data_IF_344860890906
#
_entry.id   IF_344860890906
#
_cell.length_a   1.000
_cell.length_b   1.000
_cell.length_c   1.000
_cell.angle_alpha   90.00
_cell.angle_beta   90.00
_cell.angle_gamma   90.00
#
_symmetry.space_group_name_H-M   'P 1'
#
loop_
_entity.id
_entity.type
_entity.pdbx_description
1 polymer ?
#
# COMPACT_ATOMS: atom_id res chain seq x y z
N UNK A 1 -14.00 2.80 -3.23
CA UNK A 1 -12.41 2.13 -2.51
C UNK A 1 -11.43 3.26 -3.03
N UNK A 2 -10.13 3.32 -2.10
CA UNK A 2 -9.34 4.14 -2.14
C UNK A 2 -8.15 3.58 -3.26
N UNK A 3 -8.31 2.25 -3.28
CA UNK A 3 -7.28 1.85 -4.59
C UNK A 3 -7.57 1.88 -5.39
N UNK A 4 -8.96 2.27 -5.79
CA UNK A 4 -8.86 2.28 -7.08
C UNK A 4 -8.57 3.34 -8.21
N UNK A 5 -8.36 4.70 -7.08
CA UNK A 5 -7.42 5.77 -7.90
C UNK A 5 -5.81 5.06 -8.00
N UNK A 6 -5.44 4.06 -7.83
CA UNK A 6 -3.94 3.38 -8.05
C UNK A 6 -3.81 2.90 -9.22
N UNK A 7 -5.00 2.01 -9.46
CA UNK A 7 -5.77 1.40 -10.76
C UNK A 7 -5.57 1.64 -11.59
N UNK A 8 -6.62 3.40 -11.31
CA UNK A 8 -7.04 4.19 -12.69
C UNK A 8 -5.64 4.63 -13.47
N UNK A 9 -4.71 5.34 -12.43
CA UNK A 9 -3.71 5.55 -12.47
C UNK A 9 -2.54 4.56 -12.99
N UNK A 10 -2.19 3.43 -12.96
CA UNK A 10 -1.56 2.22 -13.92
C UNK A 10 -2.25 2.08 -15.13
N UNK A 11 -3.67 1.78 -14.79
CA UNK A 11 -4.07 1.31 -16.43
C UNK A 11 -4.14 2.65 -17.34
N UNK A 12 -4.06 4.09 -16.91
CA UNK A 12 -3.30 4.71 -17.98
C UNK A 12 -2.12 4.86 -18.34
N UNK A 13 -1.04 4.25 -17.46
CA UNK A 13 0.09 4.41 -17.56
C UNK A 13 0.84 3.04 -18.51
N UNK A 14 0.26 1.91 -18.14
CA UNK A 14 0.67 0.65 -18.35
C UNK A 14 -0.92 0.07 -19.10
N UNK A 15 -0.80 0.02 -20.32
CA UNK A 15 -2.06 -0.66 -20.72
C UNK A 15 -1.66 -1.93 -21.52
N UNK A 16 -0.35 -2.21 -21.56
CA UNK A 16 0.03 -3.99 -21.63
C UNK A 16 0.43 -4.44 -20.29
N UNK A 17 0.00 -4.45 -19.53
CA UNK A 17 0.03 -5.72 -17.97
C UNK A 17 -1.41 -5.57 -17.73
N UNK A 18 -1.15 -7.20 -17.74
CA UNK A 18 -2.25 -8.00 -16.82
C UNK A 18 -2.61 -7.85 -15.34
N UNK A 19 -3.52 -7.42 -14.84
CA UNK A 19 -3.54 -6.98 -13.43
C UNK A 19 -5.21 -7.71 -13.02
N UNK A 20 -4.53 -8.36 -11.49
CA UNK A 20 -5.54 -8.76 -10.41
C UNK A 20 -5.74 -7.60 -9.68
N UNK A 21 -7.09 -7.13 -9.26
CA UNK A 21 -7.30 -6.58 -8.29
C UNK A 21 -8.14 -6.77 -7.10
N UNK A 22 -7.58 -6.92 -5.82
CA UNK A 22 -8.26 -7.35 -4.56
C UNK A 22 -8.68 -6.32 -3.82
N UNK A 23 -10.09 -6.16 -3.54
CA UNK A 23 -10.91 -4.96 -2.56
C UNK A 23 -11.20 -5.76 -1.49
N UNK A 24 -10.15 -5.46 -0.41
CA UNK A 24 -11.09 -6.04 0.66
C UNK A 24 -12.20 -5.68 1.46
N UNK A 25 -13.21 -5.53 1.03
CA UNK A 25 -14.11 -4.60 1.17
C UNK A 25 -14.94 -5.07 2.64
N UNK A 26 -14.57 -6.19 2.88
CA UNK A 26 -15.09 -6.90 4.04
C UNK A 26 -14.41 -6.35 5.42
N UNK A 27 -13.39 -5.89 4.95
CA UNK A 27 -12.85 -5.86 6.46
C UNK A 27 -12.26 -4.17 6.47
N UNK A 28 -13.19 -3.07 5.55
CA UNK A 28 -12.64 -1.48 5.42
C UNK A 28 -13.69 -0.97 6.46
N UNK A 29 -12.88 -0.35 6.86
CA UNK A 29 -11.88 0.51 6.93
C UNK A 29 -10.62 0.17 7.53
N UNK A 30 -9.06 0.27 7.29
CA UNK A 30 -8.54 -0.54 7.84
C UNK A 30 -7.93 0.52 8.81
N UNK A 31 -8.24 1.77 9.29
CA UNK A 31 -7.45 2.84 9.43
C UNK A 31 -7.85 2.85 11.26
N UNK A 32 -9.42 2.22 11.52
CA UNK A 32 -10.01 1.93 13.19
C UNK A 32 -9.35 0.81 13.63
N UNK A 33 -8.56 -0.75 13.22
CA UNK A 33 -7.79 -1.46 13.39
C UNK A 33 -6.72 -1.48 14.07
N UNK A 34 -6.00 -2.63 14.45
CA UNK A 34 -4.36 -2.32 15.15
C UNK A 34 -3.75 -2.78 13.98
N UNK A 35 -2.38 -2.31 14.45
CA UNK A 35 -1.74 -2.24 12.97
C UNK A 35 -1.10 -3.77 13.07
N UNK A 36 -1.21 -5.09 14.16
CA UNK A 36 -1.12 -6.46 13.83
C UNK A 36 -2.17 -6.89 13.09
N UNK A 37 -3.22 -6.48 13.30
CA UNK A 37 -4.73 -7.15 12.66
C UNK A 37 -4.29 -6.79 11.37
N UNK A 38 -4.10 -5.56 10.88
CA UNK A 38 -4.05 -5.00 9.37
C UNK A 38 -2.76 -5.56 8.65
N UNK A 39 -1.25 -5.87 9.12
CA UNK A 39 -0.27 -6.80 8.76
C UNK A 39 -0.70 -7.87 8.38
N UNK A 40 -1.76 -8.99 9.74
CA UNK A 40 -1.51 -10.22 9.43
C UNK A 40 -3.03 -10.51 8.21
N UNK A 41 -3.77 -9.43 7.90
CA UNK A 41 -4.89 -9.49 6.72
C UNK A 41 -4.16 -9.26 5.71
N UNK A 42 -3.34 -8.28 5.65
CA UNK A 42 -2.48 -7.98 4.52
C UNK A 42 -1.31 -8.73 4.01
N UNK A 43 -0.47 -9.63 4.83
CA UNK A 43 0.04 -11.13 4.39
C UNK A 43 -1.19 -12.12 4.02
N UNK A 44 -2.20 -12.29 4.63
CA UNK A 44 -2.85 -13.36 3.93
C UNK A 44 -3.45 -12.80 1.95
N UNK A 45 -4.20 -11.20 2.08
CA UNK A 45 -4.30 -11.37 0.74
C UNK A 45 -2.95 -11.33 -0.14
N UNK A 46 -1.67 -10.84 0.33
CA UNK A 46 -0.53 -10.99 -0.57
C UNK A 46 0.14 -12.45 -1.22
N UNK A 47 -0.53 -13.67 -0.14
CA UNK A 47 0.00 -14.71 -0.44
C UNK A 47 -1.02 -15.15 -1.34
N UNK A 48 -2.70 -14.91 -1.40
CA UNK A 48 -3.58 -15.26 -2.21
C UNK A 48 -2.85 -14.65 -3.65
N UNK A 49 -2.81 -13.34 -3.59
CA UNK A 49 -2.79 -12.65 -5.32
C UNK A 49 -1.45 -13.49 -5.93
N UNK A 50 -0.56 -13.56 -5.22
CA UNK A 50 0.84 -14.57 -5.00
C UNK A 50 0.36 -16.03 -5.65
N UNK A 51 -0.56 -16.52 -5.36
CA UNK A 51 -0.85 -17.59 -5.23
C UNK A 51 -1.36 -17.71 -6.79
N UNK A 52 -2.20 -16.78 -7.44
CA UNK A 52 -3.26 -16.45 -8.58
C UNK A 52 -2.17 -16.35 -9.92
N UNK A 53 -0.38 -15.56 -9.30
CA UNK A 53 0.56 -16.01 -10.13
C UNK A 53 0.54 -14.17 -10.85
N UNK A 54 0.52 -13.61 -9.47
CA UNK A 54 1.15 -11.92 -9.61
C UNK A 54 2.81 -12.25 -8.91
N UNK A 55 3.75 -11.65 -10.13
CA UNK A 55 4.91 -11.31 -10.42
C UNK A 55 5.21 -9.90 -9.84
N UNK A 56 4.28 -8.95 -9.17
CA UNK A 56 4.19 -8.09 -8.85
C UNK A 56 3.63 -7.26 -7.68
N UNK A 57 3.65 -7.69 -6.66
CA UNK A 57 2.23 -6.59 -6.16
C UNK A 57 2.87 -5.34 -5.36
N UNK A 58 1.18 -4.74 -5.77
CA UNK A 58 0.79 -3.49 -5.39
C UNK A 58 0.27 -2.95 -4.17
N UNK A 59 0.87 -2.66 -3.02
CA UNK A 59 -0.04 -2.64 -2.07
C UNK A 59 -0.57 -0.61 -1.83
N UNK A 60 -1.70 -0.84 -2.89
CA UNK A 60 -2.31 0.52 -2.97
C UNK A 60 -2.85 1.13 -2.19
N UNK A 61 -2.83 0.53 -0.37
CA UNK A 61 -3.94 1.19 0.53
C UNK A 61 -2.41 1.89 1.35
N UNK A 62 -2.40 2.75 1.87
CA UNK A 62 -1.71 3.90 2.72
C UNK A 62 -1.20 3.11 4.18
N UNK A 63 -2.46 2.68 4.81
CA UNK A 63 -2.45 2.05 5.92
C UNK A 63 -1.94 0.63 5.97
N UNK A 64 -2.00 0.18 4.81
CA UNK A 64 -1.81 -1.50 4.66
C UNK A 64 -0.57 -1.52 4.20
N UNK A 65 0.02 -0.72 3.44
CA UNK A 65 1.54 -0.11 3.16
C UNK A 65 2.45 -0.09 4.41
N UNK A 66 1.77 0.90 5.09
CA UNK A 66 2.47 1.06 6.84
C UNK A 66 2.39 0.02 7.41
N UNK A 67 1.57 -1.00 7.60
CA UNK A 67 1.41 -1.88 8.38
C UNK A 67 2.26 -3.15 7.94
N UNK A 68 2.39 -3.49 6.77
CA UNK A 68 2.95 -4.60 6.09
C UNK A 68 4.10 -4.70 5.18
N UNK A 69 4.33 -3.73 4.46
CA UNK A 69 5.06 -3.69 3.74
C UNK A 69 7.01 -3.57 4.00
N UNK A 70 7.65 -3.66 5.13
CA UNK A 70 8.68 -4.49 5.05
C UNK A 70 8.83 -5.45 5.48
N UNK A 71 7.76 -6.26 6.17
CA UNK A 71 7.65 -7.79 6.38
C UNK A 71 7.48 -8.47 5.48
N UNK A 72 6.50 -7.86 4.35
CA UNK A 72 6.00 -8.53 2.88
C UNK A 72 7.56 -8.47 2.19
N UNK A 73 8.51 -7.77 1.93
CA UNK A 73 9.71 -7.79 1.28
C UNK A 73 11.02 -8.89 1.90
N UNK A 74 10.96 -8.83 3.68
CA UNK A 74 11.46 -9.88 4.26
C UNK A 74 11.00 -10.99 3.79
N UNK A 75 9.55 -11.97 3.76
CA UNK A 75 9.68 -12.89 3.61
C UNK A 75 9.13 -13.32 2.35
N UNK A 76 9.13 -12.41 1.18
CA UNK A 76 8.85 -12.89 -0.52
C UNK A 76 10.01 -11.94 -0.65
N UNK A 77 11.71 -12.00 -0.95
CA UNK A 77 12.37 -11.40 -1.21
C UNK A 77 12.96 -11.42 -2.94
N UNK A 78 11.71 -12.30 -3.63
CA UNK A 78 11.37 -12.32 -4.99
C UNK A 78 10.91 -12.06 -5.71
N UNK A 79 9.61 -11.34 -4.79
CA UNK A 79 9.01 -10.92 -5.23
C UNK A 79 8.90 -9.16 -5.27
N UNK A 80 8.70 -8.29 -5.91
CA UNK A 80 8.76 -6.84 -6.02
C UNK A 80 7.45 -6.12 -5.45
N UNK A 81 7.43 -5.54 -4.21
CA UNK A 81 6.55 -4.92 -3.68
C UNK A 81 6.41 -3.75 -3.55
N UNK A 82 5.95 -2.88 -4.28
CA UNK A 82 5.76 -1.91 -4.35
C UNK A 82 4.14 -1.29 -2.96
N UNK A 83 4.91 -0.15 -2.20
CA UNK A 83 3.66 0.39 -1.40
C UNK A 83 3.74 1.88 -1.70
N UNK A 84 2.62 2.24 -1.33
CA UNK A 84 2.35 3.59 -1.17
C UNK A 84 2.99 4.34 -0.54
N UNK A 85 4.79 4.44 -1.16
CA UNK A 85 6.37 5.19 -0.47
C UNK A 85 5.52 6.44 -0.07
N UNK A 86 5.74 7.16 1.17
CA UNK A 86 5.71 8.25 1.88
C UNK A 86 5.39 9.43 1.08
N UNK A 87 4.52 9.88 0.87
CA UNK A 87 3.95 11.19 -0.12
C UNK A 87 4.60 12.60 0.42
N UNK A 88 5.28 12.64 2.07
CA UNK A 88 6.11 13.54 2.14
C UNK A 88 7.65 13.47 1.25
N UNK A 89 8.60 12.47 0.76
CA UNK A 89 9.50 12.79 -0.60
C UNK A 89 9.25 14.10 -1.67
N UNK A 90 7.99 13.36 -2.61
CA UNK A 90 7.38 14.12 -3.26
C UNK A 90 7.17 15.77 -2.75
N UNK A 91 6.39 15.71 -1.83
CA UNK A 91 5.98 17.02 -1.17
C UNK A 91 6.88 17.71 -0.84
N UNK A 92 8.04 17.67 -0.31
CA UNK A 92 9.38 17.93 0.54
C UNK A 92 9.92 18.53 -1.06
N UNK A 93 10.46 17.82 -2.28
CA UNK A 93 10.53 18.52 -3.11
C UNK A 93 10.09 18.89 -4.09
N UNK A 94 8.99 19.39 -3.80
CA UNK A 94 7.57 20.61 -3.91
C UNK A 94 7.60 21.64 -3.35
N UNK A 95 8.23 21.96 -2.37
CA UNK A 95 7.81 22.88 -1.05
C UNK A 95 8.71 23.68 -1.21
N UNK A 96 7.91 24.97 -1.33
CA UNK A 96 9.13 26.23 -1.38
C UNK A 96 9.35 27.09 -0.41
N UNK A 97 8.61 26.37 1.10
CA UNK A 97 8.57 26.94 2.79
C UNK A 97 9.38 25.83 3.26
N UNK A 98 9.12 24.51 2.88
CA UNK A 98 9.48 23.96 4.15
C UNK A 98 8.83 22.90 4.99
N UNK A 99 8.07 23.43 4.90
CA UNK A 99 6.66 23.12 6.00
C UNK A 99 5.67 22.16 4.90
N UNK A 100 5.61 20.95 6.26
CA UNK A 100 4.64 19.93 5.43
C UNK A 100 3.62 19.31 6.02
N UNK A 101 2.08 19.45 5.57
CA UNK A 101 1.53 18.88 6.56
C UNK A 101 1.13 17.68 5.81
N UNK A 102 0.88 16.76 6.97
CA UNK A 102 0.61 15.22 6.69
C UNK A 102 -0.68 15.37 6.98
N UNK A 103 -1.88 14.31 6.12
CA UNK A 103 -3.39 13.63 6.43
C UNK A 103 -3.28 12.34 6.81
N UNK A 104 -3.05 11.82 7.34
CA UNK A 104 -3.46 9.97 7.67
C UNK A 104 -4.01 9.40 8.36
N UNK A 105 -4.49 8.31 8.23
CA UNK A 105 -5.28 7.48 9.51
C UNK A 105 -4.54 7.16 10.66
N UNK A 106 -5.66 7.17 11.57
CA UNK A 106 -5.00 6.88 13.30
C UNK A 106 -3.54 5.54 13.28
N UNK A 107 -4.04 4.25 12.11
CA UNK A 107 -3.25 3.42 12.08
C UNK A 107 -1.93 4.01 11.05
N UNK A 108 -2.23 4.45 10.07
CA UNK A 108 -0.61 5.06 9.37
C UNK A 108 -0.02 5.49 10.13
N UNK A 109 -0.19 6.81 11.05
CA UNK A 109 1.01 7.42 12.23
C UNK A 109 1.38 6.39 12.91
N UNK A 110 0.85 5.16 13.39
CA UNK A 110 1.64 3.86 14.23
C UNK A 110 2.72 3.14 12.99
N UNK A 111 3.03 3.30 12.57
CA UNK A 111 3.84 2.49 11.10
C UNK A 111 4.99 3.38 11.26
N UNK A 112 6.12 2.68 11.02
CA UNK A 112 7.59 3.34 10.85
C UNK A 112 7.89 4.33 9.90
N UNK A 113 6.77 4.37 8.87
CA UNK A 113 7.38 5.21 7.75
C UNK A 113 7.01 6.58 8.21
N UNK A 114 6.29 7.14 9.42
CA UNK A 114 5.80 8.61 9.59
C UNK A 114 6.33 8.74 11.10
#
# INVERSE_FOLDING_TARGET
LGGLSVLSRLRELRTDVDVLYLGDRAWAPYGDRSFDDVRRRTHAIADAVIGLGATVVVVACNTASAAALGSLRLLHPEIPFVGMEPAVKPAVDASRSGIIGVLATRTTFQGELF
#
